data_IF_423914341352
#
_entry.id   IF_423914341352
#
_cell.length_a   1.000
_cell.length_b   1.000
_cell.length_c   1.000
_cell.angle_alpha   90.00
_cell.angle_beta   90.00
_cell.angle_gamma   90.00
#
_symmetry.space_group_name_H-M   'P 1'
#
loop_
_entity.id
_entity.type
_entity.pdbx_description
1 polymer ?
#
# COMPACT_ATOMS: atom_id res chain seq x y z
N UNK A 1 6.70 -16.53 -4.40
CA UNK A 1 6.57 -15.90 -5.24
C UNK A 1 7.63 -14.45 -5.44
N UNK A 2 7.97 -14.01 -6.33
CA UNK A 2 8.69 -12.31 -6.25
C UNK A 2 7.54 -11.55 -6.76
N UNK A 3 7.37 -10.48 -5.69
CA UNK A 3 6.43 -9.82 -6.03
C UNK A 3 7.11 -7.73 -6.61
N UNK A 4 6.78 -7.42 -7.68
CA UNK A 4 7.53 -6.04 -7.99
C UNK A 4 6.66 -5.35 -7.52
N UNK A 5 6.77 -4.30 -6.27
CA UNK A 5 5.96 -2.99 -5.71
C UNK A 5 6.16 -1.62 -6.32
N UNK A 6 5.70 -1.04 -6.91
CA UNK A 6 5.42 0.35 -7.24
C UNK A 6 5.65 1.32 -5.66
N UNK A 7 6.67 2.06 -5.52
CA UNK A 7 6.62 2.96 -4.59
C UNK A 7 5.23 3.91 -4.67
N UNK A 8 4.35 4.16 -3.42
CA UNK A 8 3.20 5.16 -3.72
C UNK A 8 3.90 6.72 -2.84
N UNK A 9 4.83 6.55 -2.49
CA UNK A 9 6.43 7.43 -1.61
C UNK A 9 7.25 8.09 -3.12
N UNK A 10 7.63 7.44 -3.61
CA UNK A 10 8.66 7.85 -4.31
C UNK A 10 8.95 6.93 -5.95
N UNK A 11 8.34 7.45 -7.25
CA UNK A 11 8.12 7.52 -8.12
C UNK A 11 9.73 6.52 -8.71
N UNK A 12 10.63 6.80 -8.40
CA UNK A 12 12.30 6.14 -8.71
C UNK A 12 11.59 4.93 -7.89
N UNK A 13 11.54 4.22 -6.73
CA UNK A 13 11.75 3.20 -6.00
C UNK A 13 10.57 2.18 -6.45
N UNK A 14 10.93 0.97 -6.20
CA UNK A 14 10.08 -0.27 -6.77
C UNK A 14 11.12 -1.04 -5.38
N UNK A 15 10.10 -2.06 -4.69
CA UNK A 15 10.15 -3.53 -3.85
C UNK A 15 9.86 -4.69 -4.46
N UNK A 16 11.33 -5.34 -4.06
CA UNK A 16 11.28 -7.05 -4.63
C UNK A 16 10.31 -7.51 -3.25
N UNK A 17 9.72 -8.22 -3.84
CA UNK A 17 9.14 -8.87 -2.29
C UNK A 17 9.05 -10.38 -2.24
N UNK A 18 9.45 -11.13 -1.89
CA UNK A 18 9.21 -12.67 -1.66
C UNK A 18 7.80 -12.66 -0.61
N UNK A 19 6.85 -13.08 -1.51
CA UNK A 19 5.77 -13.22 -1.10
C UNK A 19 5.62 -14.33 0.04
N UNK A 20 6.40 -15.45 0.16
CA UNK A 20 6.44 -16.56 0.72
C UNK A 20 7.20 -16.05 1.99
N UNK A 21 8.15 -15.07 2.06
CA UNK A 21 8.60 -14.87 3.33
C UNK A 21 8.51 -13.70 3.85
N UNK A 22 8.16 -12.79 3.18
CA UNK A 22 7.36 -11.44 3.59
C UNK A 22 8.86 -10.22 3.38
N UNK A 23 9.95 -11.27 2.91
CA UNK A 23 11.17 -10.39 3.23
C UNK A 23 11.43 -9.71 1.60
N UNK A 24 11.26 -8.14 1.61
CA UNK A 24 11.63 -7.19 0.96
C UNK A 24 12.66 -6.27 0.85
N UNK A 25 13.17 -6.03 -0.55
CA UNK A 25 14.37 -5.33 -0.87
C UNK A 25 13.62 -3.95 -1.53
N UNK A 26 13.90 -2.63 -1.32
CA UNK A 26 14.17 -1.32 -2.48
C UNK A 26 15.23 -1.75 -3.31
N UNK A 27 14.46 -0.99 -4.47
CA UNK A 27 15.69 -0.89 -5.58
C UNK A 27 14.85 0.81 -5.81
N UNK A 28 16.35 1.21 -6.98
CA UNK A 28 15.93 2.56 -7.37
C UNK A 28 16.19 1.85 -9.32
N UNK A 29 14.73 2.42 -9.96
CA UNK A 29 14.52 2.65 -10.76
C UNK A 29 15.56 2.83 -11.72
N UNK A 30 16.77 4.21 -11.32
CA UNK A 30 17.82 4.55 -12.37
C UNK A 30 18.96 4.19 -11.85
N UNK A 31 19.20 2.93 -10.95
CA UNK A 31 20.86 2.41 -11.06
C UNK A 31 20.83 1.82 -11.82
N UNK A 32 22.05 1.97 -12.02
CA UNK A 32 22.64 1.36 -13.52
C UNK A 32 22.62 -0.07 -12.94
N UNK A 33 22.23 -1.04 -13.91
CA UNK A 33 22.59 -2.63 -14.04
C UNK A 33 21.48 -3.44 -13.19
N UNK A 34 20.31 -3.28 -13.00
CA UNK A 34 19.53 -4.12 -12.74
C UNK A 34 18.04 -3.75 -13.26
N UNK A 35 17.69 -4.67 -13.96
CA UNK A 35 16.46 -5.29 -14.89
C UNK A 35 15.35 -5.20 -13.60
N UNK A 36 14.83 -4.06 -13.82
CA UNK A 36 12.83 -3.91 -13.09
C UNK A 36 12.34 -4.67 -14.16
N UNK A 37 11.48 -5.59 -13.31
CA UNK A 37 10.67 -6.06 -14.45
C UNK A 37 9.56 -4.99 -15.40
N UNK A 38 9.03 -5.17 -16.72
CA UNK A 38 8.27 -3.94 -16.60
C UNK A 38 6.94 -4.43 -15.94
N UNK A 39 6.73 -5.41 -15.57
CA UNK A 39 5.48 -5.77 -14.70
C UNK A 39 5.49 -5.82 -13.31
N UNK A 40 4.83 -4.18 -12.78
CA UNK A 40 4.47 -4.20 -11.93
C UNK A 40 3.01 -4.81 -10.86
N UNK A 41 3.37 -5.87 -9.71
CA UNK A 41 2.34 -6.09 -9.01
C UNK A 41 1.93 -5.46 -8.08
N UNK A 42 1.85 -4.33 -7.92
CA UNK A 42 0.89 -3.44 -7.07
C UNK A 42 1.81 -2.41 -6.57
N UNK A 43 1.55 -1.59 -5.06
CA UNK A 43 1.75 -0.72 -4.70
C UNK A 43 2.31 -0.81 -3.19
N UNK A 44 3.30 -0.26 -3.04
CA UNK A 44 3.67 -0.09 -1.23
C UNK A 44 4.06 1.23 -0.88
N UNK A 45 4.17 1.35 0.84
CA UNK A 45 4.56 2.57 1.54
C UNK A 45 5.14 1.93 2.49
N UNK A 46 6.36 2.86 3.30
CA UNK A 46 6.69 2.21 4.65
C UNK A 46 6.55 3.38 5.16
N UNK A 47 5.14 2.97 6.20
CA UNK A 47 4.28 3.52 7.39
C UNK A 47 5.14 3.43 8.59
N UNK A 48 6.04 4.46 9.11
CA UNK A 48 6.44 4.45 10.59
C UNK A 48 7.68 3.52 10.45
N UNK A 49 8.34 2.99 9.91
CA UNK A 49 9.09 1.70 9.60
C UNK A 49 8.17 0.53 8.88
N UNK A 50 7.04 0.31 8.92
CA UNK A 50 6.39 -0.91 8.88
C UNK A 50 5.97 -1.11 7.52
N UNK A 51 6.54 -1.86 6.64
CA UNK A 51 6.08 -1.92 5.14
C UNK A 51 5.06 -2.52 4.91
N UNK A 52 4.09 -1.78 4.16
CA UNK A 52 2.96 -1.66 3.79
C UNK A 52 2.21 -1.76 2.31
N UNK A 53 1.63 -3.09 2.01
CA UNK A 53 1.60 -3.21 0.58
C UNK A 53 0.39 -3.74 -0.16
N UNK A 54 0.05 -3.44 -0.97
CA UNK A 54 -1.05 -4.04 -2.00
C UNK A 54 -0.90 -4.70 -3.22
N UNK A 55 -0.99 -6.36 -3.41
CA UNK A 55 -0.63 -6.66 -4.71
C UNK A 55 -1.25 -7.65 -5.06
N UNK A 56 -1.04 -7.73 -6.14
CA UNK A 56 -2.33 -9.06 -6.96
C UNK A 56 -1.51 -10.31 -6.91
N UNK A 57 -2.36 -11.43 -6.28
CA UNK A 57 -1.47 -12.74 -5.98
C UNK A 57 -2.43 -13.65 -6.55
N UNK A 58 -2.25 -14.34 -7.32
CA UNK A 58 -3.12 -15.28 -8.26
C UNK A 58 -4.57 -15.14 -8.17
N UNK A 59 -4.38 -14.09 -8.99
CA UNK A 59 -5.68 -13.28 -9.39
C UNK A 59 -6.90 -12.79 -8.29
N UNK A 60 -5.65 -12.41 -7.05
CA UNK A 60 -6.87 -11.88 -5.82
C UNK A 60 -5.96 -10.57 -5.39
N UNK A 61 -6.38 -9.95 -4.37
CA UNK A 61 -5.99 -8.85 -4.37
C UNK A 61 -5.30 -8.91 -3.10
N UNK A 62 -4.22 -8.94 -2.68
CA UNK A 62 -3.71 -9.55 -1.48
C UNK A 62 -3.41 -7.68 -0.68
N UNK A 63 -3.52 -7.44 0.57
CA UNK A 63 -2.85 -6.81 1.46
C UNK A 63 -1.81 -7.03 2.62
N UNK A 64 -0.23 -6.34 2.42
CA UNK A 64 -0.02 -6.71 3.58
C UNK A 64 0.49 -5.46 4.38
N UNK A 65 0.71 -5.76 5.75
CA UNK A 65 1.04 -4.48 6.89
C UNK A 65 2.22 -5.21 8.00
N UNK A 66 3.10 -5.36 7.84
CA UNK A 66 4.30 -5.97 8.14
C UNK A 66 4.45 -7.21 8.16
N UNK A 67 4.06 -7.93 9.07
CA UNK A 67 4.05 -9.29 9.47
C UNK A 67 3.12 -10.15 8.37
N UNK A 68 1.63 -9.49 8.88
CA UNK A 68 0.25 -9.62 8.50
C UNK A 68 -0.33 -9.46 6.85
N UNK A 69 -0.59 -10.74 6.47
CA UNK A 69 -0.75 -11.18 5.23
C UNK A 69 -1.97 -11.45 4.54
N UNK A 70 -3.10 -10.80 4.27
CA UNK A 70 -4.59 -11.21 3.99
C UNK A 70 -5.10 -10.98 2.65
N UNK A 71 -5.63 -11.54 2.23
CA UNK A 71 -6.60 -11.45 0.87
C UNK A 71 -7.77 -10.58 0.99
N UNK A 72 -7.49 -9.57 0.11
CA UNK A 72 -9.29 -9.04 0.07
C UNK A 72 -10.60 -9.84 0.14
N UNK A 73 -11.07 -9.64 1.11
CA UNK A 73 -12.79 -10.50 0.51
C UNK A 73 -13.73 -9.34 1.89
N UNK A 74 -15.07 -9.97 1.40
CA UNK A 74 -15.67 -9.42 2.48
C UNK A 74 -16.06 -9.63 4.10
N UNK A 75 -14.75 -10.17 4.25
CA UNK A 75 -14.35 -10.45 5.79
C UNK A 75 -12.93 -9.27 6.33
N UNK A 76 -12.84 -9.11 5.71
CA UNK A 76 -11.62 -7.85 5.60
C UNK A 76 -12.10 -6.22 5.54
N UNK A 77 -11.62 -5.92 7.14
CA UNK A 77 -12.27 -4.48 7.03
C UNK A 77 -10.55 -3.43 7.83
N UNK A 78 -10.45 -2.68 6.69
CA UNK A 78 -9.15 -1.64 6.87
C UNK A 78 -9.86 0.05 7.37
N UNK A 79 -9.60 0.30 8.22
CA UNK A 79 -9.32 1.38 8.85
C UNK A 79 -8.19 2.45 9.21
N UNK A 80 -8.63 3.60 9.00
CA UNK A 80 -7.46 4.43 9.60
C UNK A 80 -8.47 5.81 10.07
N UNK A 81 -7.64 5.67 11.58
CA UNK A 81 -8.08 6.58 12.47
C UNK A 81 -7.54 7.95 12.76
N UNK A 82 -7.61 8.77 13.57
CA UNK A 82 -6.65 9.47 14.68
C UNK A 82 -6.60 11.32 13.19
N UNK A 83 -5.38 11.73 13.53
CA UNK A 83 -5.26 13.24 12.72
C UNK A 83 -4.20 12.75 12.08
N UNK A 84 -3.68 13.27 11.23
CA UNK A 84 -2.05 12.65 10.51
C UNK A 84 -1.18 12.64 10.76
N UNK A 85 -0.80 13.61 11.97
CA UNK A 85 0.48 12.97 13.10
C UNK A 85 0.34 11.93 13.72
N UNK A 86 -0.70 11.30 13.75
CA UNK A 86 -1.18 10.30 15.16
C UNK A 86 -2.53 9.64 14.15
N UNK A 87 -1.86 8.92 12.99
CA UNK A 87 -3.00 7.83 12.52
C UNK A 87 -3.02 6.80 13.06
N UNK A 88 -3.87 5.60 13.45
CA UNK A 88 -4.01 4.21 13.01
C UNK A 88 -4.62 3.93 12.30
N UNK A 89 -3.44 3.30 11.39
CA UNK A 89 -4.22 1.96 10.40
C UNK A 89 -4.53 0.35 11.18
N UNK A 90 -5.64 0.12 11.01
CA UNK A 90 -5.89 -0.88 11.68
C UNK A 90 -6.70 -2.07 10.78
N UNK A 91 -6.22 -3.24 10.47
CA UNK A 91 -6.82 -4.75 9.79
C UNK A 91 -7.36 -5.15 10.54
N UNK A 92 -8.82 -5.43 10.66
CA UNK A 92 -9.86 -6.50 10.93
C UNK A 92 -10.25 -8.08 10.16
N UNK A 93 -9.78 -8.68 10.19
CA UNK A 93 -10.27 -10.05 9.49
C UNK A 93 -11.59 -11.24 10.59
N UNK A 94 -12.17 -10.89 9.86
CA UNK A 94 -13.50 -11.63 10.26
C UNK A 94 -14.18 -11.38 12.05
N UNK A 95 -13.80 -9.94 12.47
CA UNK A 95 -14.00 -9.30 13.64
C UNK A 95 -12.81 -9.24 14.42
N UNK A 96 -11.74 -9.90 14.19
CA UNK A 96 -10.86 -10.17 15.20
C UNK A 96 -9.41 -8.88 14.10
N UNK A 97 -8.67 -8.15 15.22
CA UNK A 97 -8.30 -7.36 14.55
C UNK A 97 -6.75 -7.84 15.03
N UNK A 98 -6.11 -8.01 13.65
CA UNK A 98 -4.83 -8.41 13.03
C UNK A 98 -3.77 -7.93 13.00
N UNK A 99 -4.11 -6.79 12.80
CA UNK A 99 -3.19 -5.46 12.74
C UNK A 99 -3.90 -4.18 13.60
N UNK A 100 -2.67 -3.66 14.04
CA UNK A 100 -3.30 -1.81 14.60
C UNK A 100 -1.57 -1.43 14.77
N UNK A 101 -1.54 -0.26 13.74
CA UNK A 101 -0.67 0.26 13.27
C UNK A 101 -0.36 1.88 13.81
N UNK A 102 0.19 2.14 14.50
CA UNK A 102 0.19 3.75 14.65
C UNK A 102 1.51 4.46 13.43
N UNK A 103 1.01 5.29 12.86
CA UNK A 103 2.41 6.56 12.01
C UNK A 103 1.45 7.63 11.77
N UNK A 104 2.76 8.52 11.35
CA UNK A 104 2.69 9.85 10.97
C UNK A 104 2.59 10.06 9.41
N UNK A 105 1.99 10.71 9.25
CA UNK A 105 1.71 11.52 7.43
C UNK A 105 2.51 12.54 7.72
N UNK A 106 3.58 12.80 7.23
CA UNK A 106 4.95 14.19 7.23
C UNK A 106 4.57 14.77 5.85
N UNK A 107 3.81 14.37 4.95
CA UNK A 107 3.60 15.52 3.56
C UNK A 107 2.08 16.15 4.59
N UNK A 108 2.51 17.57 4.40
CA UNK A 108 1.47 18.42 4.13
C UNK A 108 0.80 18.59 3.27
N UNK A 109 -0.63 19.18 2.80
CA UNK A 109 -1.31 19.65 1.81
C UNK A 109 -0.64 20.62 1.29
N UNK A 110 -0.13 20.89 0.43
CA UNK A 110 0.50 22.33 0.44
C UNK A 110 -0.59 23.22 -0.02
N UNK A 111 -0.44 24.10 0.50
CA UNK A 111 -1.65 25.28 0.58
C UNK A 111 -1.44 26.23 -0.56
N UNK A 112 -2.78 25.85 -1.42
CA UNK A 112 -2.10 26.40 -3.14
C UNK A 112 -1.69 25.11 -3.90
N UNK A 113 -1.55 24.56 -4.02
CA UNK A 113 -1.30 23.30 -4.89
C UNK A 113 -2.50 23.39 -6.40
N UNK A 114 -1.73 23.93 -7.54
CA UNK A 114 -1.85 24.25 -8.75
C UNK A 114 -2.36 22.95 -9.18
N UNK A 115 -2.39 21.45 -8.61
CA UNK A 115 -2.64 20.65 -9.01
C UNK A 115 -4.03 20.42 -8.75
N UNK A 116 -4.72 20.10 -9.63
CA UNK A 116 -6.55 20.01 -9.72
C UNK A 116 -6.52 18.82 -8.87
N UNK A 117 -7.35 18.14 -8.79
CA UNK A 117 -7.98 16.83 -7.81
C UNK A 117 -6.78 16.07 -6.96
N UNK A 118 -6.22 17.06 -5.72
CA UNK A 118 -5.50 15.59 -5.25
C UNK A 118 -6.02 15.29 -3.92
N UNK A 119 -6.24 14.33 -3.93
CA UNK A 119 -6.76 13.82 -2.10
C UNK A 119 -5.96 13.50 -1.09
N UNK A 120 -6.49 13.44 0.20
CA UNK A 120 -5.69 13.29 0.94
C UNK A 120 -5.47 11.50 0.81
N UNK A 121 -5.93 10.82 0.00
CA UNK A 121 -5.01 9.41 0.30
C UNK A 121 -4.16 9.26 -0.58
N UNK A 122 -3.81 10.49 -1.48
CA UNK A 122 -2.29 10.48 -2.45
C UNK A 122 -1.11 10.81 -1.64
N UNK A 123 -1.65 11.47 -0.38
CA UNK A 123 -0.26 11.71 1.04
C UNK A 123 -0.56 10.12 2.15
N UNK A 124 -1.54 10.24 2.04
CA UNK A 124 -1.54 8.96 3.12
C UNK A 124 -2.36 7.30 2.63
N UNK A 125 -0.98 6.65 2.37
CA UNK A 125 -0.88 5.31 1.83
C UNK A 125 -2.58 4.04 3.17
N UNK A 126 -2.34 4.45 4.26
CA UNK A 126 -3.52 3.87 4.60
C UNK A 126 -4.58 4.40 4.78
N UNK A 127 -4.72 5.57 4.55
CA UNK A 127 -6.23 5.92 3.94
C UNK A 127 -6.57 5.66 2.51
N UNK A 128 -5.61 5.34 1.65
CA UNK A 128 -5.48 4.70 0.61
C UNK A 128 -5.74 3.11 0.50
N UNK A 129 -5.30 2.57 1.34
CA UNK A 129 -5.44 1.03 1.47
C UNK A 129 -6.95 1.23 2.02
N UNK A 130 -7.26 2.04 3.33
CA UNK A 130 -8.77 2.01 3.88
C UNK A 130 -9.77 1.76 2.51
N UNK A 131 -9.48 3.40 1.79
CA UNK A 131 -10.55 3.38 0.25
C UNK A 131 -11.28 2.81 -0.21
N UNK A 132 -9.40 1.64 -0.95
CA UNK A 132 -9.71 0.53 -1.95
C UNK A 132 -10.66 -0.55 -1.24
N UNK A 133 -10.29 -1.01 -0.15
CA UNK A 133 -11.12 -2.05 1.34
C UNK A 133 -12.91 -1.80 1.02
N UNK A 134 -13.02 -0.34 1.05
CA UNK A 134 -14.37 0.12 1.12
C UNK A 134 -15.26 0.07 -0.52
N UNK A 135 -14.32 0.63 -1.61
CA UNK A 135 -14.71 0.35 -2.54
C UNK A 135 -14.73 -0.90 -3.76
N UNK A 136 -15.27 -1.54 -4.18
CA UNK A 136 -15.61 -3.00 -4.79
C UNK A 136 -15.24 -2.09 -6.68
N UNK A 137 -15.65 -1.02 -6.86
CA UNK A 137 -15.32 -0.33 -8.32
C UNK A 137 -13.51 -0.54 -8.63
N UNK A 138 -12.95 0.10 -7.18
CA UNK A 138 -12.08 0.19 -7.39
C UNK A 138 -11.11 -0.48 -6.74
N UNK A 139 -11.36 -2.01 -6.36
CA UNK A 139 -10.81 -2.97 -6.44
C UNK A 139 -10.48 -3.72 -7.67
N UNK A 140 -11.79 -3.98 -8.12
CA UNK A 140 -11.63 -4.38 -9.41
C UNK A 140 -10.93 -3.84 -10.28
N UNK A 141 -10.72 -2.10 -10.24
CA UNK A 141 -9.99 -1.29 -11.33
C UNK A 141 -8.75 -1.95 -11.33
N UNK A 142 -8.63 -2.13 -9.70
CA UNK A 142 -6.70 -2.16 -9.74
C UNK A 142 -6.10 -3.22 -9.73
N UNK A 143 -6.85 -4.57 -9.66
CA UNK A 143 -7.14 -5.92 -10.39
C UNK A 143 -6.67 -5.83 -11.76
N UNK A 144 -7.24 -5.00 -12.47
CA UNK A 144 -7.15 -5.23 -13.95
C UNK A 144 -6.20 -4.24 -14.44
N UNK A 145 -5.95 -3.21 -14.08
CA UNK A 145 -4.99 -1.84 -14.13
C UNK A 145 -3.44 -2.59 -14.05
N UNK A 146 -3.51 -3.99 -13.02
CA UNK A 146 -1.92 -4.00 -13.01
C UNK A 146 -2.28 -5.31 -13.24
#
# INVERSE_FOLDING_TARGET
MMKWLQSSDLFNDVAELDERTGVWRVRSKSSEGGEIPSEIDGSYSILSGVFCAIYRSNGELVVRIGEAQIKFSDKVEITVGGPPKKRCLSLMENGIERVKHEYAVNSEPIENDPTPFVEDEDFDFGLFLSNIAHDPNRQARFKREL
#
